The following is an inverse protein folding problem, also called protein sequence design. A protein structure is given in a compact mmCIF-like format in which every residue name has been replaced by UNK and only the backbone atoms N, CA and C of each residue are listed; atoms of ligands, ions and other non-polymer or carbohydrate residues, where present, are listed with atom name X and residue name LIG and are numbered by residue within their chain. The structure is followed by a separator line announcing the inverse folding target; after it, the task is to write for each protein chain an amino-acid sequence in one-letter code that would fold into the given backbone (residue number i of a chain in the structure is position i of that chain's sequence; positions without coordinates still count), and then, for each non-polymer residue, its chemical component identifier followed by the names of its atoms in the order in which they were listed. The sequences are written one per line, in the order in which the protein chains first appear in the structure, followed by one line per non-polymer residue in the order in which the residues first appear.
data_IF_255633983572
#
_entry.id   IF_255633983572
#
_cell.length_a   1.000
_cell.length_b   1.000
_cell.length_c   1.000
_cell.angle_alpha   90.00
_cell.angle_beta   90.00
_cell.angle_gamma   90.00
#
_symmetry.space_group_name_H-M   'P 1'
#
loop_
_entity.id
_entity.type
_entity.pdbx_description
1 polymer ?
#
# COMPACT_ATOMS: atom_id res chain seq x y z
N UNK A 1 6.70 -16.24 -7.40
CA UNK A 1 7.37 -15.79 -6.61
C UNK A 1 6.78 -14.52 -5.45
N UNK A 2 6.01 -14.22 -4.72
CA UNK A 2 5.61 -13.24 -3.86
C UNK A 2 6.32 -12.25 -3.43
N UNK A 3 6.29 -10.96 -3.70
CA UNK A 3 7.35 -9.88 -2.54
C UNK A 3 6.31 -9.21 -1.62
N UNK A 4 6.33 -8.98 -0.53
CA UNK A 4 5.51 -8.13 -0.15
C UNK A 4 6.70 -6.79 0.62
N UNK A 5 6.05 -5.34 0.29
CA UNK A 5 7.07 -4.50 0.05
C UNK A 5 6.61 -3.53 1.11
N UNK A 6 7.46 -3.49 2.30
CA UNK A 6 6.56 -2.42 3.57
C UNK A 6 7.58 -1.73 3.53
N UNK A 7 7.00 -0.24 3.50
CA UNK A 7 7.80 0.93 4.16
C UNK A 7 7.68 1.07 6.04
N UNK A 8 8.64 1.74 6.50
CA UNK A 8 8.59 1.71 8.05
C UNK A 8 9.31 2.68 8.77
N UNK A 9 8.54 3.42 9.53
CA UNK A 9 9.24 4.17 10.38
C UNK A 9 8.46 4.48 11.83
N UNK A 10 9.36 4.61 12.49
CA UNK A 10 8.50 4.56 13.90
C UNK A 10 7.29 3.82 14.10
N UNK A 11 7.88 2.13 13.77
CA UNK A 11 6.31 1.31 13.98
C UNK A 11 6.71 0.10 15.09
N UNK A 12 7.37 0.31 15.83
CA UNK A 12 7.68 -0.27 16.83
C UNK A 12 6.39 -0.97 17.47
N UNK A 13 5.33 -0.39 17.63
CA UNK A 13 4.19 -0.88 18.03
C UNK A 13 3.36 -1.78 17.55
N UNK A 14 3.92 -2.04 16.52
CA UNK A 14 2.61 -2.64 15.43
C UNK A 14 3.38 -3.76 14.63
N UNK A 15 4.45 -3.45 14.24
CA UNK A 15 5.49 -4.47 13.21
C UNK A 15 5.51 -5.48 13.11
N UNK A 16 5.75 -5.96 14.18
CA UNK A 16 5.59 -7.45 14.96
C UNK A 16 4.56 -8.20 14.47
N UNK A 17 3.33 -7.50 14.98
CA UNK A 17 1.61 -7.92 14.71
C UNK A 17 1.89 -8.35 13.23
N UNK A 18 1.56 -7.11 12.48
CA UNK A 18 2.09 -6.81 11.51
C UNK A 18 2.72 -8.08 10.11
N UNK A 19 3.94 -8.24 10.89
CA UNK A 19 4.96 -8.76 9.89
C UNK A 19 4.22 -10.51 10.15
N UNK A 20 3.99 -11.40 11.55
CA UNK A 20 3.28 -12.27 11.61
C UNK A 20 2.51 -12.75 10.94
N UNK A 21 1.07 -11.59 10.59
CA UNK A 21 -0.01 -11.82 9.91
C UNK A 21 0.35 -12.16 8.29
N UNK A 22 1.08 -11.72 8.06
CA UNK A 22 2.11 -11.56 6.33
C UNK A 22 2.56 -12.89 6.35
N UNK A 23 3.44 -13.28 6.95
CA UNK A 23 4.38 -14.35 7.13
C UNK A 23 3.59 -15.56 7.09
N UNK A 24 2.57 -15.41 7.93
CA UNK A 24 1.81 -16.40 7.99
C UNK A 24 0.70 -16.96 6.71
N UNK A 25 0.53 -16.26 5.76
CA UNK A 25 -0.08 -16.57 4.07
C UNK A 25 1.48 -17.03 3.36
N UNK A 26 2.31 -16.39 3.76
CA UNK A 26 3.22 -16.51 2.52
C UNK A 26 4.23 -18.25 2.65
N UNK A 27 4.52 -18.58 1.33
CA UNK A 27 5.47 -19.75 0.99
C UNK A 27 7.08 -19.10 1.52
N UNK A 28 7.69 -20.65 1.73
CA UNK A 28 9.51 -20.19 1.77
C UNK A 28 9.79 -19.44 0.89
N UNK A 29 9.19 -19.42 -0.68
CA UNK A 29 9.82 -19.08 -1.30
C UNK A 29 9.73 -17.45 -1.87
N UNK A 30 8.33 -17.30 -1.32
CA UNK A 30 8.34 -16.09 -0.79
C UNK A 30 9.22 -14.75 -0.08
N UNK A 31 8.90 -13.47 -0.30
CA UNK A 31 9.62 -12.69 0.12
C UNK A 31 9.36 -11.53 1.16
N UNK A 32 9.62 -11.15 2.22
CA UNK A 32 9.36 -9.69 2.62
C UNK A 32 10.51 -8.71 2.64
N UNK A 33 9.81 -7.06 1.38
CA UNK A 33 11.57 -6.67 1.22
C UNK A 33 10.82 -5.50 2.51
N UNK A 34 11.14 -5.15 3.31
CA UNK A 34 11.13 -3.64 4.64
C UNK A 34 12.18 -2.46 3.94
N UNK A 35 11.92 -1.49 3.57
CA UNK A 35 12.63 -0.53 3.31
C UNK A 35 11.97 0.71 4.88
N UNK A 36 13.12 0.61 5.72
CA UNK A 36 13.24 1.40 6.84
C UNK A 36 13.50 3.13 6.50
N UNK A 37 13.14 3.92 6.82
CA UNK A 37 13.40 5.41 7.15
C UNK A 37 14.00 6.15 7.99
N UNK A 38 14.68 5.34 8.81
CA UNK A 38 15.55 5.74 9.79
C UNK A 38 14.77 6.03 10.76
N UNK A 39 14.14 4.76 11.31
CA UNK A 39 13.24 4.63 12.75
C UNK A 39 14.43 4.66 13.56
N UNK A 40 13.60 5.14 14.87
CA UNK A 40 14.89 5.37 16.68
C UNK A 40 13.90 4.92 17.21
N UNK A 41 12.93 4.16 17.55
CA UNK A 41 12.41 4.06 18.10
C UNK A 41 12.34 2.06 18.70
N UNK A 42 13.22 1.62 17.71
CA UNK A 42 13.83 0.26 18.10
C UNK A 42 12.59 -0.73 16.74
N UNK A 43 12.42 -0.17 15.92
CA UNK A 43 11.70 -0.68 14.81
C UNK A 43 12.26 -2.12 14.16
N UNK A 44 13.41 -1.19 13.79
CA UNK A 44 14.19 -2.48 13.15
C UNK A 44 15.08 -3.47 14.34
N UNK A 45 14.89 -2.96 15.26
CA UNK A 45 15.28 -3.91 16.25
C UNK A 45 14.43 -5.19 16.61
N UNK A 46 13.19 -5.06 16.21
CA UNK A 46 12.10 -5.82 16.27
C UNK A 46 12.38 -6.76 14.72
N UNK A 47 12.53 -6.11 13.89
CA UNK A 47 12.57 -6.61 12.46
C UNK A 47 13.54 -7.69 12.52
N UNK A 48 14.16 -7.49 13.38
CA UNK A 48 15.73 -8.55 12.90
C UNK A 48 15.37 -9.60 14.14
N UNK A 49 14.76 -9.22 15.50
CA UNK A 49 14.50 -10.48 16.17
C UNK A 49 13.49 -11.79 16.05
N UNK A 50 13.06 -11.44 14.53
CA UNK A 50 12.11 -12.39 14.04
C UNK A 50 13.02 -13.91 13.33
N UNK A 51 13.81 -13.26 12.85
CA UNK A 51 14.29 -14.15 12.29
C UNK A 51 13.95 -15.12 11.48
N UNK A 52 13.37 -14.59 10.65
CA UNK A 52 12.60 -15.54 9.49
C UNK A 52 13.08 -14.89 8.39
N UNK A 53 13.74 -15.99 7.44
CA UNK A 53 14.56 -15.99 6.47
C UNK A 53 14.22 -15.50 5.18
N UNK A 54 12.58 -15.16 5.01
CA UNK A 54 11.80 -14.46 3.69
C UNK A 54 11.92 -13.01 4.25
N UNK A 55 12.47 -12.70 5.58
CA UNK A 55 12.04 -10.90 5.54
C UNK A 55 14.02 -10.82 4.94
N UNK A 56 13.57 -9.49 4.55
CA UNK A 56 15.10 -8.40 3.98
C UNK A 56 14.84 -7.17 4.39
N UNK A 57 15.59 -6.93 5.38
CA UNK A 57 15.29 -5.00 5.80
C UNK A 57 16.61 -4.64 4.72
N UNK A 58 16.26 -3.48 4.47
CA UNK A 58 17.68 -2.81 3.16
C UNK A 58 17.75 -2.02 4.19
N UNK A 59 19.27 -0.94 4.04
CA UNK A 59 19.99 -0.82 4.92
C UNK A 59 19.08 0.73 4.62
N UNK A 60 19.36 1.77 5.34
CA UNK A 60 18.60 2.85 5.51
C UNK A 60 20.01 3.63 5.36
N UNK A 61 20.12 4.74 4.42
CA UNK A 61 21.04 5.73 4.23
C UNK A 61 20.43 7.28 4.04
N UNK A 62 19.26 7.07 3.98
CA UNK A 62 18.63 8.77 4.05
C UNK A 62 17.17 8.24 4.39
N UNK A 63 16.60 9.31 4.58
CA UNK A 63 15.07 9.60 4.81
C UNK A 63 14.72 9.83 3.80
N UNK A 64 13.16 8.70 2.91
CA UNK A 64 12.99 9.29 1.65
C UNK A 64 11.27 9.35 1.61
N UNK A 65 11.23 9.43 2.98
CA UNK A 65 9.65 9.50 3.05
C UNK A 65 8.70 8.35 2.80
N UNK A 66 7.48 8.32 2.80
CA UNK A 66 6.39 7.16 2.68
C UNK A 66 6.43 6.84 1.15
N UNK A 67 6.65 7.72 0.12
CA UNK A 67 6.42 7.09 -0.86
C UNK A 67 7.93 6.27 -1.72
N UNK A 68 8.67 7.42 -1.40
CA UNK A 68 10.34 6.88 -1.67
C UNK A 68 10.88 5.27 -1.33
N UNK A 69 10.29 5.41 0.05
CA UNK A 69 10.08 4.02 1.07
C UNK A 69 9.98 2.50 -0.09
N UNK A 70 8.53 3.06 -0.33
CA UNK A 70 7.76 1.84 -1.13
C UNK A 70 9.00 1.88 -2.26
N UNK A 71 8.93 2.58 -3.36
CA UNK A 71 9.52 2.75 -4.22
C UNK A 71 10.75 2.21 -3.97
N UNK A 72 11.58 2.11 -3.04
CA UNK A 72 13.04 1.57 -3.12
C UNK A 72 12.82 0.10 -2.40
N UNK A 73 11.26 -0.71 -1.80
CA UNK A 73 11.07 -2.22 -1.55
C UNK A 73 10.70 -2.16 -2.40
N UNK A 74 9.83 -1.97 -3.64
CA UNK A 74 9.70 -2.44 -5.12
C UNK A 74 10.54 -2.31 -5.50
N UNK A 75 11.69 -1.92 -5.82
CA UNK A 75 13.15 -1.78 -6.50
C UNK A 75 13.55 -2.86 -5.95
N UNK A 76 13.87 -3.00 -5.32
CA UNK A 76 15.01 -4.25 -4.16
C UNK A 76 13.78 -5.62 -4.47
N UNK A 77 12.87 -5.82 -4.70
CA UNK A 77 12.00 -6.56 -4.81
C UNK A 77 11.87 -7.22 -5.67
N UNK A 78 12.03 -9.16 -6.01
CA UNK A 78 12.43 -9.97 -7.03
C UNK A 78 11.34 -10.91 -7.32
N UNK A 79 9.86 -10.69 -6.59
CA UNK A 79 8.65 -11.51 -7.03
C UNK A 79 7.92 -10.74 -7.94
N UNK A 80 7.18 -11.64 -8.49
CA UNK A 80 6.32 -11.87 -9.95
C UNK A 80 5.15 -11.12 -9.63
N UNK A 81 4.65 -11.19 -8.16
CA UNK A 81 3.40 -10.59 -7.60
C UNK A 81 3.86 -9.33 -6.75
N UNK A 82 3.44 -8.69 -6.61
CA UNK A 82 3.84 -7.61 -5.18
C UNK A 82 2.64 -7.18 -4.89
N UNK A 83 2.32 -7.10 -3.29
CA UNK A 83 1.68 -6.59 -2.60
C UNK A 83 2.47 -5.32 -1.78
N UNK A 84 1.84 -4.85 -1.63
CA UNK A 84 2.11 -3.53 -0.74
C UNK A 84 1.73 -3.55 1.08
N UNK A 85 2.22 -3.05 1.40
CA UNK A 85 1.61 -3.22 3.51
C UNK A 85 2.26 -2.12 4.07
N UNK A 86 1.28 -1.66 4.94
CA UNK A 86 1.60 -0.39 5.51
C UNK A 86 2.34 -1.20 6.97
N UNK A 87 3.13 -0.08 7.91
CA UNK A 87 3.79 -1.60 9.18
C UNK A 87 2.70 -1.44 10.45
N UNK A 88 1.57 -0.87 10.22
CA UNK A 88 0.56 -0.82 11.53
C UNK A 88 -0.71 -1.44 11.02
N UNK A 89 -0.98 -2.43 10.64
CA UNK A 89 -1.87 -2.92 9.46
C UNK A 89 -2.13 -4.54 9.87
N UNK A 90 -3.19 -5.24 10.28
CA UNK A 90 -2.99 -6.67 10.30
C UNK A 90 -3.75 -7.29 8.89
N UNK A 91 -3.18 -7.88 8.10
CA UNK A 91 -3.55 -8.95 7.13
C UNK A 91 -4.33 -10.47 7.80
N UNK A 92 -5.79 -10.16 7.43
CA UNK A 92 -6.42 -11.75 7.77
C UNK A 92 -6.38 -12.84 6.67
N UNK A 93 -7.05 -13.53 6.86
CA UNK A 93 -7.08 -15.29 6.47
C UNK A 93 -6.98 -14.91 4.93
N UNK A 94 -6.89 -16.04 3.97
CA UNK A 94 -7.44 -16.04 2.36
C UNK A 94 -6.75 -14.82 1.98
N UNK A 95 -6.11 -13.29 2.70
CA UNK A 95 -5.67 -12.36 1.58
C UNK A 95 -5.15 -12.72 0.48
N UNK A 96 -3.89 -13.73 0.90
CA UNK A 96 -3.13 -13.74 -0.77
C UNK A 96 -3.64 -14.56 -1.80
N UNK A 97 -4.03 -15.59 -1.16
CA UNK A 97 -5.15 -16.48 -2.08
C UNK A 97 -5.80 -15.90 -2.67
N UNK A 98 -6.64 -14.65 -2.29
CA UNK A 98 -7.61 -13.96 -2.60
C UNK A 98 -7.31 -13.43 -4.02
N UNK A 99 -6.08 -12.43 -3.78
CA UNK A 99 -5.49 -11.60 -4.47
C UNK A 99 -4.83 -12.44 -6.05
N UNK A 100 -4.31 -13.30 -5.62
CA UNK A 100 -3.65 -14.31 -6.88
C UNK A 100 -4.79 -15.06 -7.59
N UNK A 101 -5.82 -15.65 -6.87
CA UNK A 101 -7.04 -15.85 -8.15
C UNK A 101 -7.84 -14.28 -8.89
N UNK A 102 -7.80 -13.63 -8.09
CA UNK A 102 -7.67 -12.08 -8.84
C UNK A 102 -6.83 -11.94 -9.83
N UNK A 103 -5.69 -11.77 -9.73
CA UNK A 103 -4.54 -11.56 -10.34
C UNK A 103 -4.15 -12.31 -11.40
N UNK A 104 -5.38 -14.06 -11.45
CA UNK A 104 -5.07 -14.77 -13.45
C UNK A 104 -5.78 -13.82 -14.45
N UNK A 105 -7.04 -12.76 -14.16
CA UNK A 105 -7.24 -12.20 -14.80
C UNK A 105 -7.19 -10.49 -15.15
N UNK A 106 -6.35 -10.19 -13.93
CA UNK A 106 -6.51 -8.61 -13.18
C UNK A 106 -4.70 -8.42 -13.40
N UNK A 107 -4.42 -6.89 -13.79
CA UNK A 107 -3.23 -6.53 -13.34
C UNK A 107 -3.02 -5.90 -12.15
N UNK A 108 -4.00 -5.43 -11.32
CA UNK A 108 -4.14 -4.71 -9.88
C UNK A 108 -5.19 -5.22 -9.55
N UNK A 109 -5.13 -5.54 -7.79
CA UNK A 109 -6.22 -5.75 -7.40
C UNK A 109 -5.88 -4.80 -6.18
N UNK A 110 -7.30 -4.33 -5.91
CA UNK A 110 -7.43 -3.68 -4.18
C UNK A 110 -8.53 -4.34 -3.63
N UNK A 111 -8.19 -4.49 -2.12
CA UNK A 111 -9.05 -5.47 -1.36
C UNK A 111 -9.47 -4.48 -0.05
N UNK A 112 -11.09 -4.72 0.01
CA UNK A 112 -11.80 -4.06 1.18
C UNK A 112 -11.23 -4.53 2.15
N UNK A 113 -11.19 -3.35 3.39
CA UNK A 113 -10.75 -3.92 4.93
C UNK A 113 -11.36 -3.16 5.39
N UNK A 114 -11.55 -3.28 7.06
CA UNK A 114 -12.23 -3.08 8.14
C UNK A 114 -11.41 -1.75 8.90
N UNK A 115 -12.00 -0.64 8.68
CA UNK A 115 -11.37 0.29 9.35
C UNK A 115 -11.35 0.02 10.88
N UNK A 116 -10.06 0.12 11.72
CA UNK A 116 -10.08 0.05 13.31
C UNK A 116 -9.49 1.21 13.83
N UNK A 117 -9.81 1.16 15.26
CA UNK A 117 -8.69 1.60 16.23
C UNK A 117 -7.42 1.12 16.48
N UNK A 118 -6.50 2.05 17.22
CA UNK A 118 -5.31 1.08 17.62
C UNK A 118 -5.60 -0.37 18.55
N UNK A 119 -6.20 -0.61 18.97
CA UNK A 119 -6.43 -2.05 19.86
C UNK A 119 -7.52 -2.87 18.56
N UNK A 120 -7.44 -2.19 16.92
CA UNK A 120 -8.02 -3.37 16.31
C UNK A 120 -9.94 -3.39 17.06
N UNK A 121 -10.74 -2.60 17.35
CA UNK A 121 -11.73 -2.80 17.23
C UNK A 121 -12.51 -1.85 16.14
N UNK A 122 -13.18 -2.52 15.45
CA UNK A 122 -14.06 -2.14 14.18
C UNK A 122 -14.49 -1.09 14.27
N UNK A 123 -14.44 0.16 14.02
CA UNK A 123 -14.79 1.10 13.67
C UNK A 123 -16.01 1.72 12.58
N UNK A 124 -14.93 0.53 11.22
CA UNK A 124 -16.16 0.99 10.04
C UNK A 124 -15.94 -0.36 9.32
N UNK A 125 -17.04 -1.18 8.91
CA UNK A 125 -16.68 -2.27 8.68
C UNK A 125 -15.92 -2.56 7.21
N UNK A 126 -15.93 -1.71 6.48
CA UNK A 126 -15.73 -1.31 4.96
C UNK A 126 -15.71 0.17 4.77
N UNK A 127 -13.93 0.13 4.40
CA UNK A 127 -13.54 1.27 3.24
C UNK A 127 -14.23 1.74 2.22
N UNK A 128 -14.52 0.87 1.60
CA UNK A 128 -15.24 0.81 0.18
C UNK A 128 -16.22 1.68 0.22
N UNK A 129 -17.22 0.93 1.25
CA UNK A 129 -18.66 1.52 1.02
C UNK A 129 -18.43 3.09 1.91
N UNK A 130 -17.33 3.36 2.78
CA UNK A 130 -17.36 4.71 3.41
C UNK A 130 -16.88 5.71 2.49
N UNK A 131 -16.29 5.36 1.48
CA UNK A 131 -15.35 6.19 0.63
C UNK A 131 -16.54 5.75 -0.69
N UNK A 132 -17.09 4.95 -1.26
CA UNK A 132 -17.03 4.63 -2.30
C UNK A 132 -15.89 4.33 -3.82
N UNK A 133 -15.21 3.99 -2.92
CA UNK A 133 -13.94 3.22 -3.68
C UNK A 133 -14.42 2.54 -4.60
N UNK A 134 -13.95 2.73 -5.83
CA UNK A 134 -14.39 1.59 -7.29
C UNK A 134 -13.31 2.11 -8.29
N UNK A 135 -12.87 0.73 -8.81
CA UNK A 135 -12.19 1.00 -10.08
C UNK A 135 -12.60 2.06 -11.39
N UNK A 136 -11.90 2.50 -12.28
CA UNK A 136 -12.01 3.60 -13.27
C UNK A 136 -11.42 4.56 -13.30
N UNK A 137 -10.64 5.09 -14.47
CA UNK A 137 -9.49 5.91 -14.18
C UNK A 137 -10.30 7.48 -14.35
N UNK A 138 -11.10 7.94 -14.78
CA UNK A 138 -11.77 8.92 -14.92
C UNK A 138 -12.02 9.67 -13.24
N UNK A 139 -12.68 8.33 -12.84
CA UNK A 139 -13.02 8.37 -11.27
C UNK A 139 -11.95 8.37 -10.00
N UNK A 140 -11.25 7.68 -10.36
CA UNK A 140 -9.74 7.56 -9.89
C UNK A 140 -8.90 8.87 -9.74
N UNK A 141 -8.82 9.41 -11.14
CA UNK A 141 -8.26 10.89 -11.68
C UNK A 141 -8.65 12.00 -10.49
N UNK A 142 -10.39 12.11 -9.97
CA UNK A 142 -11.13 13.14 -9.60
C UNK A 142 -10.78 12.62 -8.16
N UNK A 143 -10.90 11.63 -7.88
CA UNK A 143 -10.85 11.26 -6.40
C UNK A 143 -10.25 9.79 -5.90
N UNK A 144 -9.41 10.04 -5.48
CA UNK A 144 -8.48 9.06 -5.56
C UNK A 144 -8.86 7.82 -4.79
N UNK A 145 -8.94 6.68 -5.32
CA UNK A 145 -9.76 5.10 -4.37
C UNK A 145 -8.58 4.17 -4.04
N UNK A 146 -7.43 4.55 -4.28
CA UNK A 146 -5.94 3.82 -4.01
C UNK A 146 -5.59 3.73 -2.70
N UNK A 147 -4.98 2.55 -1.93
CA UNK A 147 -4.83 2.19 -0.41
C UNK A 147 -3.65 1.11 -0.66
N UNK A 148 -2.50 2.12 -0.20
CA UNK A 148 -1.21 1.04 -0.59
C UNK A 148 -1.40 0.01 -0.17
N UNK A 149 -1.56 0.16 1.41
CA UNK A 149 -1.70 -1.12 2.41
C UNK A 149 -2.89 -2.61 1.49
N UNK A 150 -3.81 -1.89 1.05
CA UNK A 150 -4.70 -3.00 -0.30
C UNK A 150 -4.39 -3.53 -1.23
N UNK A 151 -3.41 -3.02 -1.74
CA UNK A 151 -2.71 -3.51 -2.99
C UNK A 151 -1.98 -4.45 -3.31
N UNK A 152 -2.44 -5.04 -4.54
CA UNK A 152 -1.40 -6.25 -4.64
C UNK A 152 -1.54 -6.29 -6.53
N UNK A 153 -0.16 -6.24 -7.02
CA UNK A 153 -0.14 -6.20 -8.11
C UNK A 153 0.83 -7.11 -8.99
N UNK A 154 0.37 -7.53 -10.45
CA UNK A 154 1.87 -8.26 -11.37
C UNK A 154 2.88 -7.19 -11.70
N UNK A 155 4.27 -7.71 -11.84
CA UNK A 155 5.32 -6.98 -11.81
C UNK A 155 5.23 -6.41 -12.96
N UNK A 156 4.53 -6.47 -14.21
CA UNK A 156 3.82 -5.86 -15.55
C UNK A 156 3.68 -4.40 -14.75
N UNK A 157 2.83 -4.36 -14.26
CA UNK A 157 2.36 -2.69 -13.79
C UNK A 157 3.47 -1.73 -13.02
N UNK A 158 4.22 -2.34 -12.36
CA UNK A 158 5.68 -1.67 -11.91
C UNK A 158 6.76 -1.48 -12.98
N UNK A 159 6.73 -2.05 -13.91
CA UNK A 159 7.66 -2.09 -15.20
C UNK A 159 6.60 -1.10 -16.12
N UNK A 160 5.76 -0.95 -16.08
CA UNK A 160 5.20 0.26 -17.27
C UNK A 160 4.76 1.66 -16.27
N UNK A 161 4.98 1.35 -14.27
CA UNK A 161 4.95 2.65 -14.10
C UNK A 161 6.58 2.76 -13.99
N UNK A 162 7.43 2.67 -14.11
CA UNK A 162 8.47 3.09 -14.28
C UNK A 162 8.86 4.07 -15.41
N UNK A 163 9.63 5.08 -15.54
CA UNK A 163 10.47 5.78 -14.64
C UNK A 163 9.78 6.52 -13.39
N UNK A 164 9.80 6.05 -11.73
CA UNK A 164 8.70 6.70 -10.77
C UNK A 164 8.81 7.96 -11.24
N UNK A 165 7.91 8.62 -10.59
CA UNK A 165 7.36 10.42 -10.83
C UNK A 165 8.44 10.99 -10.10
N UNK A 166 8.62 12.09 -10.38
CA UNK A 166 9.73 12.95 -9.60
C UNK A 166 8.47 13.90 -8.68
N UNK A 167 7.43 14.11 -9.06
CA UNK A 167 6.81 14.94 -8.69
C UNK A 167 5.68 14.27 -7.34
N UNK A 168 6.27 14.93 -6.33
CA UNK A 168 5.70 14.37 -4.38
C UNK A 168 4.59 14.42 -4.54
N UNK A 169 3.45 15.30 -5.35
CA UNK A 169 2.17 14.89 -5.06
C UNK A 169 1.95 13.73 -5.57
N UNK A 170 2.16 13.17 -6.55
CA UNK A 170 2.16 11.63 -7.28
C UNK A 170 2.60 10.45 -6.19
N UNK A 171 1.78 10.35 -4.90
CA UNK A 171 2.22 9.46 -4.19
C UNK A 171 2.07 7.94 -5.26
N UNK A 172 2.76 6.61 -4.10
CA UNK A 172 3.22 5.41 -4.74
C UNK A 172 1.34 4.72 -5.23
N UNK A 173 0.97 4.83 -4.32
CA UNK A 173 -0.35 4.16 -4.78
C UNK A 173 -1.50 5.07 -5.90
N UNK A 174 -1.52 5.70 -5.66
CA UNK A 174 -2.01 6.92 -7.11
C UNK A 174 -1.74 6.48 -7.74
N UNK A 175 0.00 6.38 -8.39
CA UNK A 175 0.40 6.57 -8.93
C UNK A 175 0.72 4.84 -9.97
N UNK A 176 0.75 4.09 -9.21
CA UNK A 176 0.97 2.48 -9.57
C UNK A 176 -0.82 2.20 -10.07
N UNK A 177 -1.91 2.89 -9.08
CA UNK A 177 -3.19 2.46 -9.43
C UNK A 177 -3.81 2.93 -10.71
N UNK A 178 -3.40 4.05 -10.85
CA UNK A 178 -3.16 4.80 -12.30
C UNK A 178 -2.36 4.01 -13.35
N UNK A 179 -1.71 3.91 -12.91
CA UNK A 179 -0.60 3.05 -14.31
C UNK A 179 -1.79 1.86 -14.92
N UNK A 180 -2.11 1.00 -13.72
CA UNK A 180 -2.23 -0.33 -13.98
C UNK A 180 -4.39 0.08 -14.62
N UNK A 181 -4.96 1.08 -14.42
CA UNK A 181 -6.35 1.29 -15.21
C UNK A 181 -5.80 2.25 -16.60
N UNK A 182 -4.65 2.63 -16.69
CA UNK A 182 -4.49 2.86 -18.04
C UNK A 182 -4.29 2.42 -19.07
N UNK A 183 -3.37 1.29 -18.41
CA UNK A 183 -2.56 0.17 -19.22
C UNK A 183 -3.06 -1.51 -19.38
N UNK A 184 -3.51 -1.48 -18.22
CA UNK A 184 -4.13 -3.34 -17.62
C UNK A 184 -5.41 -3.10 -17.26
N UNK A 185 -6.12 -4.02 -16.40
CA UNK A 185 -7.19 -4.86 -15.65
C UNK A 185 -7.07 -3.92 -14.30
N UNK A 186 -8.08 -3.50 -13.72
CA UNK A 186 -7.83 -3.36 -12.30
C UNK A 186 -9.45 -4.39 -11.70
N UNK A 187 -9.00 -4.68 -10.33
CA UNK A 187 -10.08 -5.44 -9.56
C UNK A 187 -10.13 -4.66 -8.47
N UNK A 188 -11.42 -4.26 -7.98
CA UNK A 188 -11.67 -3.95 -6.51
C UNK A 188 -12.77 -5.01 -5.97
N UNK A 189 -12.20 -6.09 -4.89
CA UNK A 189 -12.87 -6.75 -4.42
C UNK A 189 -12.90 -6.26 -2.78
N UNK A 190 -14.68 -6.65 -2.83
CA UNK A 190 -15.62 -6.13 -1.24
C UNK A 190 -16.45 -7.32 -0.92
N UNK A 191 -16.14 -9.15 -1.28
CA UNK A 191 -16.88 -9.75 -0.93
C UNK A 191 -16.78 -9.82 0.92
N UNK A 192 -15.64 -9.46 1.28
CA UNK A 192 -15.32 -9.48 2.89
C UNK A 192 -13.76 -8.72 2.61
N UNK A 193 -13.95 -8.20 4.10
CA UNK A 193 -12.65 -7.62 4.28
C UNK A 193 -10.87 -8.52 4.52
N UNK A 194 -10.01 -8.05 4.22
CA UNK A 194 -8.97 -8.63 4.32
C UNK A 194 -8.28 -8.62 4.86
N UNK A 195 -7.79 -6.96 5.52
CA UNK A 195 -7.16 -6.37 5.81
C UNK A 195 -7.81 -5.50 7.54
N UNK A 196 -7.13 -5.40 8.39
CA UNK A 196 -7.88 -4.94 9.41
C UNK A 196 -6.77 -3.55 9.66
N UNK A 197 -7.53 -2.33 8.86
CA UNK A 197 -6.57 -1.26 8.78
C UNK A 197 -6.71 -0.19 9.65
N UNK A 198 -5.45 -0.32 10.55
CA UNK A 198 -5.56 0.75 12.15
C UNK A 198 -5.21 1.78 11.76
N UNK A 199 -5.80 2.24 12.77
CA UNK A 199 -6.20 4.10 13.06
C UNK A 199 -5.06 4.33 14.10
N UNK A 200 -4.43 5.17 14.29
CA UNK A 200 -3.31 5.74 15.54
C UNK A 200 -3.43 7.35 14.87
N UNK A 201 -2.90 8.00 16.74
CA UNK A 201 -2.54 9.30 16.23
C UNK A 201 -1.28 9.40 15.02
N UNK A 202 -0.69 8.40 14.99
CA UNK A 202 0.98 8.26 14.42
C UNK A 202 0.60 7.89 12.77
N UNK A 203 -0.55 7.86 12.21
CA UNK A 203 -1.33 7.44 10.97
C UNK A 203 -0.99 8.79 10.26
N UNK A 204 -0.30 8.85 8.71
CA UNK A 204 0.06 9.85 8.04
C UNK A 204 -1.71 10.46 7.65
N UNK A 205 -2.54 9.78 7.36
CA UNK A 205 -3.80 9.67 7.07
C UNK A 205 -4.89 9.76 8.33
N UNK A 206 -4.59 11.43 9.18
CA UNK A 206 -5.48 11.57 10.09
C UNK A 206 -6.92 11.47 9.75
N UNK A 207 -7.36 10.46 10.39
CA UNK A 207 -8.73 10.63 10.83
C UNK A 207 -9.37 11.30 11.82
N UNK A 208 -9.69 12.26 11.52
CA UNK A 208 -10.31 13.49 12.86
C UNK A 208 -11.73 12.69 12.91
N UNK A 209 -12.01 12.51 14.51
CA UNK A 209 -13.42 12.27 15.10
C UNK A 209 -14.40 12.43 13.87
N UNK A 210 -14.17 13.71 13.04
CA UNK A 210 -15.40 13.76 12.01
C UNK A 210 -14.89 12.97 10.87
N UNK A 211 -15.33 11.77 10.88
CA UNK A 211 -15.35 10.83 9.26
C UNK A 211 -14.80 11.90 8.15
N UNK A 212 -15.05 12.93 7.94
CA UNK A 212 -15.63 13.86 6.69
C UNK A 212 -14.48 15.08 6.64
N UNK A 213 -13.75 14.95 7.83
CA UNK A 213 -12.35 15.89 7.38
C UNK A 213 -11.16 15.15 6.13
N UNK A 214 -11.30 15.86 4.96
CA UNK A 214 -11.00 16.04 3.95
C UNK A 214 -9.41 16.52 3.75
N UNK A 215 -8.46 15.48 3.86
CA UNK A 215 -7.33 16.14 3.21
C UNK A 215 -6.95 17.29 3.51
N UNK A 216 -5.97 17.69 4.43
CA UNK A 216 -5.90 19.17 4.69
C UNK A 216 -5.45 19.97 3.60
N UNK A 217 -4.90 19.00 2.29
CA UNK A 217 -4.04 20.26 1.02
C UNK A 217 -5.18 21.26 0.75
N UNK A 218 -4.65 22.31 -0.18
CA UNK A 218 -5.36 22.91 -0.38
C UNK A 218 -6.37 22.36 -1.97
N UNK A 219 -6.76 23.67 -2.19
CA UNK A 219 -7.72 23.21 -3.46
C UNK A 219 -6.87 23.26 -4.83
N UNK A 220 -5.95 24.41 -4.79
CA UNK A 220 -4.94 24.34 -5.59
C UNK A 220 -3.85 23.42 -5.63
N UNK A 221 -3.31 22.69 -4.64
CA UNK A 221 -2.76 21.81 -4.68
C UNK A 221 -2.96 20.64 -5.09
N UNK A 222 -4.55 20.13 -4.57
CA UNK A 222 -5.35 18.95 -5.33
C UNK A 222 -5.80 19.42 -6.71
N UNK A 223 -5.85 20.33 -7.35
CA UNK A 223 -5.90 20.47 -8.78
C UNK A 223 -4.68 20.04 -9.25
N UNK A 224 -3.13 20.87 -8.86
CA UNK A 224 -2.45 20.94 -9.15
C UNK A 224 -1.97 19.21 -9.68
N UNK A 225 -2.10 18.46 -8.39
CA UNK A 225 -1.58 17.10 -8.05
C UNK A 225 -2.77 15.99 -9.69
N UNK A 226 -4.06 16.53 -9.53
CA UNK A 226 -4.71 15.39 -11.12
C UNK A 226 -3.97 16.02 -12.37
N UNK A 227 -4.20 17.18 -12.54
CA UNK A 227 -3.17 17.83 -13.86
C UNK A 227 -1.64 17.41 -14.02
N UNK A 228 -1.21 17.37 -12.66
CA UNK A 228 0.35 16.49 -13.17
C UNK A 228 -0.61 15.16 -12.97
N UNK A 229 -0.95 14.54 -12.61
CA UNK A 229 -1.29 12.81 -13.10
C UNK A 229 -1.77 12.50 -14.04
N UNK A 230 -2.64 13.65 -14.64
CA UNK A 230 -3.36 13.21 -16.09
C UNK A 230 -2.19 13.41 -17.09
N UNK A 231 -1.74 14.42 -16.68
CA UNK A 231 -0.22 14.79 -18.05
C UNK A 231 0.86 13.55 -17.99
N UNK A 232 1.47 13.09 -16.77
CA UNK A 232 1.99 11.73 -16.64
C UNK A 232 1.71 10.66 -17.29
N UNK A 233 0.26 10.03 -16.72
CA UNK A 233 -0.46 9.04 -17.37
C UNK A 233 -0.53 9.11 -18.71
N UNK A 234 -0.77 10.45 -19.43
CA UNK A 234 -1.00 10.37 -21.01
C UNK A 234 0.38 9.66 -21.66
N UNK A 235 1.41 9.34 -21.32
CA UNK A 235 2.62 8.55 -21.81
C UNK A 235 2.87 7.53 -21.78
N UNK A 236 2.06 6.70 -20.47
CA UNK A 236 2.25 5.40 -20.43
C UNK A 236 1.25 4.88 -21.29
N UNK A 237 1.47 3.30 -22.11
CA UNK A 237 0.99 2.80 -22.87
C UNK A 237 0.83 1.21 -22.13
#
# INVERSE_FOLDING_TARGET
MISVCIATYNGAAFIEEQLKSILSQLSSVDEVVISDDGSTDGTTDIICRIKDERIRLLPSYESLGSTGNFFRAIDASKGDIIFLADQDDVWLSGRVERCLKELETADLVVTDCAVTDEGLNVVYPSLFRLYGLRQGLLHNLLRCGYYGSLMAMRRSVVERARPWPENELLKHDWWLGMVAEKTGRVRFVSDKQYVLYRRHEGTETQVSKSLFKRSNRSLKTKIMARLSMAREIRNKR
#
